data_IF_914756381492
#
_entry.id   IF_914756381492
#
_cell.length_a   1.000
_cell.length_b   1.000
_cell.length_c   1.000
_cell.angle_alpha   90.00
_cell.angle_beta   90.00
_cell.angle_gamma   90.00
#
_symmetry.space_group_name_H-M   'P 1'
#
loop_
_entity.id
_entity.type
_entity.pdbx_description
1 polymer ?
#
# COMPACT_ATOMS: atom_id res chain seq x y z
N UNK A 1 -13.38 5.92 -32.46
CA UNK A 1 -14.04 4.57 -31.01
C UNK A 1 -12.79 5.24 -30.15
N UNK A 2 -13.17 5.68 -28.75
CA UNK A 2 -12.35 6.13 -28.05
C UNK A 2 -11.44 5.10 -27.40
N UNK A 3 -10.00 5.39 -27.47
CA UNK A 3 -8.63 4.64 -26.87
C UNK A 3 -8.86 5.09 -25.74
N UNK A 4 -9.47 4.65 -24.50
CA UNK A 4 -9.23 4.72 -23.37
C UNK A 4 -7.59 4.41 -22.90
N UNK A 5 -6.94 5.15 -22.39
CA UNK A 5 -5.71 4.79 -22.15
C UNK A 5 -5.88 4.75 -20.78
N UNK A 6 -6.36 3.38 -20.30
CA UNK A 6 -6.51 2.20 -19.33
C UNK A 6 -5.13 1.49 -19.42
N UNK A 7 -3.85 1.86 -18.03
CA UNK A 7 -2.98 1.47 -18.12
C UNK A 7 -3.25 -0.26 -18.22
N UNK A 8 -2.14 -0.67 -19.30
CA UNK A 8 -2.18 -1.99 -19.35
C UNK A 8 -1.12 -2.87 -18.14
N UNK A 9 -1.57 -3.67 -17.51
CA UNK A 9 -0.59 -3.93 -16.20
C UNK A 9 -0.53 -5.42 -17.02
N UNK A 10 0.40 -5.08 -17.78
CA UNK A 10 1.28 -6.73 -17.93
C UNK A 10 2.04 -7.42 -17.30
N UNK A 11 1.40 -8.33 -16.06
CA UNK A 11 1.79 -9.37 -15.02
C UNK A 11 1.07 -9.73 -13.62
N UNK A 12 1.35 -10.81 -13.58
CA UNK A 12 1.53 -11.01 -12.27
C UNK A 12 1.30 -10.28 -11.20
N UNK A 13 0.42 -10.55 -10.25
CA UNK A 13 -0.12 -9.67 -8.87
C UNK A 13 -0.25 -10.04 -7.75
N UNK A 14 0.22 -9.46 -6.87
CA UNK A 14 0.61 -10.54 -5.99
C UNK A 14 0.05 -9.10 -4.51
N UNK A 15 -0.56 -9.05 -3.65
CA UNK A 15 -1.05 -8.36 -2.32
C UNK A 15 -1.15 -9.28 -1.29
N UNK A 16 -1.09 -8.23 -0.39
CA UNK A 16 -1.07 -8.74 1.19
C UNK A 16 -2.26 -7.85 2.01
N UNK A 17 -3.03 -8.46 2.39
CA UNK A 17 -3.24 -7.73 4.26
C UNK A 17 -3.48 -8.38 5.44
N UNK A 18 -2.79 -7.85 6.26
CA UNK A 18 -2.81 -8.28 7.82
C UNK A 18 -2.39 -7.52 8.85
N UNK A 19 -2.49 -8.01 10.24
CA UNK A 19 -1.95 -6.92 11.53
C UNK A 19 -0.35 -7.04 11.52
N UNK A 20 0.12 -7.91 10.14
CA UNK A 20 2.24 -8.18 10.46
C UNK A 20 2.29 -7.12 10.08
N UNK A 21 3.87 -6.66 10.83
CA UNK A 21 4.20 -5.69 10.76
C UNK A 21 5.73 -6.00 10.59
N UNK A 22 6.04 -7.65 10.06
CA UNK A 22 7.21 -7.70 9.52
C UNK A 22 8.19 -7.45 10.72
N UNK A 23 8.30 -7.79 11.63
CA UNK A 23 8.71 -7.64 13.05
C UNK A 23 9.41 -8.97 13.60
N UNK A 24 10.48 -8.89 14.41
CA UNK A 24 10.61 -9.99 15.15
C UNK A 24 9.38 -10.62 16.11
N UNK A 25 9.06 -9.87 16.78
CA UNK A 25 8.04 -9.69 17.61
C UNK A 25 6.34 -10.23 16.54
N UNK A 26 6.64 -9.87 15.46
CA UNK A 26 4.99 -10.08 14.77
C UNK A 26 5.45 -11.33 14.63
N UNK A 27 6.57 -12.14 14.31
CA UNK A 27 6.45 -13.46 13.60
C UNK A 27 6.75 -14.38 15.29
N UNK A 28 7.19 -13.75 16.30
CA UNK A 28 6.91 -14.66 17.29
C UNK A 28 6.27 -15.26 18.21
N UNK A 29 6.35 -13.65 18.86
CA UNK A 29 5.10 -13.48 19.67
C UNK A 29 3.50 -13.04 19.50
N UNK A 30 3.31 -12.46 18.42
CA UNK A 30 2.01 -11.77 18.48
C UNK A 30 0.95 -12.47 17.36
N UNK A 31 -0.14 -12.62 18.00
CA UNK A 31 -1.41 -13.67 17.40
C UNK A 31 -1.76 -12.94 16.29
N UNK A 32 -1.29 -12.85 14.84
CA UNK A 32 -1.25 -11.71 13.51
C UNK A 32 -2.75 -12.68 12.53
N UNK A 33 -2.58 -11.74 11.36
CA UNK A 33 -3.69 -12.27 10.38
C UNK A 33 -2.61 -11.86 9.28
N UNK A 34 -2.57 -12.77 8.33
CA UNK A 34 -1.81 -12.79 6.97
C UNK A 34 -2.58 -13.47 5.74
N UNK A 35 -3.12 -12.56 5.15
CA UNK A 35 -3.91 -12.76 3.84
C UNK A 35 -3.36 -12.35 2.60
N UNK A 36 -3.04 -13.21 1.21
CA UNK A 36 -2.37 -13.15 0.38
C UNK A 36 -3.62 -13.10 -0.97
N UNK A 37 -3.41 -12.10 -1.63
CA UNK A 37 -4.51 -12.34 -3.07
C UNK A 37 -3.71 -11.70 -4.49
N UNK A 38 -4.21 -12.76 -5.18
CA UNK A 38 -3.46 -12.82 -6.64
C UNK A 38 -4.40 -12.61 -7.84
N UNK A 39 -3.61 -12.18 -8.79
CA UNK A 39 -4.25 -11.62 -9.74
C UNK A 39 -4.67 -12.98 -10.78
N UNK A 40 -4.56 -14.26 -10.27
CA UNK A 40 -4.78 -15.50 -11.17
C UNK A 40 -5.56 -16.25 -10.18
N UNK A 41 -6.00 -16.11 -9.16
CA UNK A 41 -7.40 -16.79 -9.22
C UNK A 41 -8.37 -15.79 -8.60
N UNK A 42 -9.16 -16.62 -7.80
CA UNK A 42 -10.75 -16.07 -7.43
C UNK A 42 -10.76 -14.31 -6.40
N UNK A 43 -9.32 -14.40 -6.32
CA UNK A 43 -9.43 -13.06 -4.65
C UNK A 43 -8.59 -11.80 -6.35
N UNK A 44 -8.83 -11.40 -7.18
CA UNK A 44 -8.45 -10.41 -8.19
C UNK A 44 -9.58 -9.17 -7.66
N UNK A 45 -10.30 -9.25 -7.31
CA UNK A 45 -11.28 -8.16 -6.83
C UNK A 45 -10.77 -7.36 -5.42
N UNK A 46 -10.13 -8.19 -4.43
CA UNK A 46 -9.60 -7.68 -3.19
C UNK A 46 -7.94 -7.15 -3.48
N UNK A 47 -7.44 -7.72 -4.25
CA UNK A 47 -6.08 -7.18 -4.97
C UNK A 47 -6.51 -5.82 -5.67
N UNK A 48 -7.25 -5.49 -6.86
CA UNK A 48 -7.69 -4.20 -7.23
C UNK A 48 -8.05 -3.25 -5.88
N UNK A 49 -9.22 -3.84 -5.28
CA UNK A 49 -9.14 -2.51 -3.86
C UNK A 49 -7.93 -1.84 -3.33
N UNK A 50 -6.85 -3.09 -3.32
CA UNK A 50 -6.06 -2.83 -2.43
C UNK A 50 -5.10 -2.04 -3.27
N UNK A 51 -4.95 -1.97 -4.43
CA UNK A 51 -4.16 -1.24 -5.72
C UNK A 51 -4.94 0.27 -5.22
N UNK A 52 -6.01 0.14 -5.53
CA UNK A 52 -6.70 1.26 -5.55
C UNK A 52 -6.80 2.50 -3.92
N UNK A 53 -6.79 1.85 -3.45
CA UNK A 53 -6.91 2.29 -1.99
C UNK A 53 -4.67 2.79 -1.28
N UNK A 54 -3.97 2.11 -2.20
CA UNK A 54 -2.86 2.52 -2.10
C UNK A 54 -2.25 3.82 -3.22
N UNK A 55 -2.83 3.59 -4.46
CA UNK A 55 -2.35 4.34 -5.03
C UNK A 55 -3.45 5.87 -5.03
N UNK A 56 -4.94 6.01 -3.97
CA UNK A 56 -5.35 6.96 -3.74
C UNK A 56 -4.42 7.47 -2.45
N UNK A 57 -3.79 6.79 -1.28
CA UNK A 57 -2.69 7.27 -0.80
C UNK A 57 -1.37 7.73 -1.07
N UNK A 58 -0.99 7.04 -2.04
CA UNK A 58 0.40 7.47 -2.81
C UNK A 58 -0.15 8.74 -3.47
N UNK A 59 -1.26 9.29 -4.24
CA UNK A 59 -1.37 10.58 -4.74
C UNK A 59 -2.04 12.03 -3.50
N UNK A 60 -1.86 11.10 -2.25
CA UNK A 60 -2.58 12.52 -1.45
C UNK A 60 -3.82 12.68 -1.49
N UNK A 61 -4.86 11.40 -2.32
CA UNK A 61 -6.29 11.62 -2.43
C UNK A 61 -6.91 11.24 -1.20
N UNK A 62 -6.11 10.26 0.12
CA UNK A 62 -6.98 10.10 0.96
C UNK A 62 -6.98 10.82 1.81
N UNK A 63 -8.35 11.34 2.91
CA UNK A 63 -8.83 12.20 3.76
C UNK A 63 -8.17 11.88 4.69
N UNK A 64 -6.91 13.19 5.73
CA UNK A 64 -6.31 13.01 6.54
C UNK A 64 -5.13 12.14 6.64
N UNK A 65 -4.68 12.14 5.66
CA UNK A 65 -3.52 11.53 5.43
C UNK A 65 -2.69 12.16 4.63
N UNK A 66 -1.27 11.98 4.49
CA UNK A 66 -0.10 12.94 4.35
C UNK A 66 0.59 12.07 3.57
N UNK A 67 1.25 11.80 2.30
CA UNK A 67 2.30 11.19 1.72
C UNK A 67 3.12 11.72 1.08
N UNK A 68 4.22 11.79 1.85
CA UNK A 68 5.57 13.18 1.65
C UNK A 68 6.51 12.71 1.19
N UNK A 69 7.56 13.39 0.04
CA UNK A 69 8.95 12.61 0.15
C UNK A 69 10.00 12.89 1.88
N UNK A 70 10.73 11.90 1.97
CA UNK A 70 11.54 11.90 2.64
C UNK A 70 12.19 13.03 3.43
N UNK A 71 12.79 13.68 2.15
CA UNK A 71 14.01 14.63 2.72
C UNK A 71 12.95 16.04 2.60
N UNK A 72 11.80 15.95 2.83
CA UNK A 72 10.87 17.13 3.14
C UNK A 72 10.30 16.84 4.64
N UNK A 73 10.04 15.87 4.56
CA UNK A 73 9.29 15.51 5.96
C UNK A 73 10.95 15.50 6.77
N UNK A 74 12.26 15.65 6.69
CA UNK A 74 13.04 15.30 7.36
C UNK A 74 13.50 16.72 7.81
N UNK A 75 13.53 17.99 6.69
CA UNK A 75 13.59 19.10 7.15
C UNK A 75 12.27 19.67 7.94
N UNK A 76 11.02 19.03 7.87
CA UNK A 76 9.71 19.51 8.94
C UNK A 76 10.19 18.94 10.28
N UNK A 77 11.13 17.91 10.67
CA UNK A 77 11.28 17.25 11.16
C UNK A 77 10.29 16.98 11.99
N UNK A 78 9.67 15.80 10.97
CA UNK A 78 8.57 14.76 11.45
C UNK A 78 8.97 13.59 11.16
N UNK A 79 10.41 13.13 11.06
CA UNK A 79 10.68 11.58 11.33
C UNK A 79 10.51 11.19 12.54
N UNK A 80 10.21 12.63 13.80
CA UNK A 80 10.32 11.74 14.74
C UNK A 80 8.80 11.54 15.53
N UNK A 81 7.54 11.67 14.44
CA UNK A 81 6.55 11.54 14.36
C UNK A 81 6.26 10.12 13.31
N UNK A 82 4.66 9.52 13.94
CA UNK A 82 4.10 8.77 13.04
C UNK A 82 3.55 9.44 11.12
N UNK A 83 4.96 9.49 10.25
CA UNK A 83 4.31 10.31 8.74
C UNK A 83 4.47 9.17 8.00
N UNK A 84 3.91 9.15 6.80
CA UNK A 84 3.83 8.37 5.89
C UNK A 84 5.32 8.54 4.82
N UNK A 85 5.86 8.34 4.47
CA UNK A 85 7.10 9.28 3.61
C UNK A 85 7.44 8.14 2.44
N UNK A 86 7.63 8.88 1.30
CA UNK A 86 7.93 8.54 0.04
C UNK A 86 9.42 8.29 -0.46
N UNK A 87 9.95 7.58 -0.59
CA UNK A 87 11.29 7.59 -0.97
C UNK A 87 11.22 8.00 -2.48
#
# INVERSE_FOLDING_TARGET
VLQRDEPCVTGYRLGFSGSVNESATALEDNYESFMVFQSWDGTNAHLAQIGHRFDRLWEGKEKDWVAMPIPEAAKQKLLKLFVWLKC
#
